data_IF_443742435317
#
_entry.id   IF_443742435317
#
_cell.length_a   1.000
_cell.length_b   1.000
_cell.length_c   1.000
_cell.angle_alpha   90.00
_cell.angle_beta   90.00
_cell.angle_gamma   90.00
#
_symmetry.space_group_name_H-M   'P 1'
#
loop_
_entity.id
_entity.type
_entity.pdbx_description
1 polymer ?
#
# COMPACT_ATOMS: atom_id res chain seq x y z
N UNK A 1 -13.31 -6.07 -24.41
CA UNK A 1 -13.29 -5.58 -22.80
C UNK A 1 -11.50 -5.05 -23.38
N UNK A 2 -11.80 -3.55 -23.34
CA UNK A 2 -10.13 -2.36 -22.93
C UNK A 2 -10.02 -2.98 -21.73
N UNK A 3 -8.61 -3.53 -21.45
CA UNK A 3 -8.01 -3.50 -20.36
C UNK A 3 -7.54 -1.99 -19.81
N UNK A 4 -8.12 -1.82 -18.58
CA UNK A 4 -8.02 -0.73 -17.78
C UNK A 4 -6.65 -0.36 -17.41
N UNK A 5 -5.46 -0.34 -18.43
CA UNK A 5 -3.72 -0.21 -18.45
C UNK A 5 -3.83 0.74 -17.04
N UNK A 6 -3.69 1.02 -15.94
CA UNK A 6 -2.98 1.53 -14.92
C UNK A 6 -2.02 1.81 -15.05
N UNK A 7 -1.65 2.88 -16.25
CA UNK A 7 -0.07 3.56 -16.89
C UNK A 7 1.32 3.30 -15.49
N UNK A 8 2.27 2.30 -15.40
CA UNK A 8 3.40 2.87 -14.48
C UNK A 8 3.61 4.09 -14.87
N UNK A 9 3.19 4.57 -13.03
CA UNK A 9 4.07 5.64 -12.34
C UNK A 9 5.11 5.50 -11.69
N UNK A 10 6.91 5.66 -11.58
CA UNK A 10 7.83 5.92 -11.35
C UNK A 10 7.46 6.02 -10.03
N UNK A 11 7.03 7.26 -9.76
CA UNK A 11 6.80 8.24 -8.77
C UNK A 11 5.99 7.44 -7.29
N UNK A 12 5.25 6.09 -7.54
CA UNK A 12 4.87 5.46 -6.24
C UNK A 12 6.01 4.75 -5.39
N UNK A 13 7.35 3.93 -6.44
CA UNK A 13 8.40 3.49 -5.64
C UNK A 13 8.99 4.37 -4.75
N UNK A 14 9.24 6.19 -5.04
CA UNK A 14 9.70 6.69 -4.23
C UNK A 14 9.26 6.68 -2.78
N UNK A 15 7.86 6.56 -2.85
CA UNK A 15 6.83 6.58 -1.08
C UNK A 15 7.42 5.65 -0.13
N UNK A 16 8.01 4.46 -0.58
CA UNK A 16 8.81 3.47 0.25
C UNK A 16 10.61 3.93 0.16
N UNK A 17 10.64 4.76 -0.26
CA UNK A 17 12.34 4.26 -0.55
C UNK A 17 12.94 5.36 0.94
N UNK A 18 12.43 5.91 1.85
CA UNK A 18 12.83 7.17 2.60
C UNK A 18 13.32 6.65 3.94
N UNK A 19 12.74 5.28 4.64
CA UNK A 19 12.85 5.33 6.32
C UNK A 19 12.73 4.41 6.74
N UNK A 20 13.43 3.38 5.77
CA UNK A 20 13.63 1.88 6.72
C UNK A 20 15.58 1.62 6.47
N UNK A 21 15.45 2.28 7.70
CA UNK A 21 16.92 2.34 8.62
C UNK A 21 16.72 1.86 9.91
N UNK A 22 16.32 0.82 9.92
CA UNK A 22 16.27 0.03 11.29
C UNK A 22 16.50 -1.30 11.33
N UNK A 23 18.27 -0.87 11.61
CA UNK A 23 19.21 -2.08 11.70
C UNK A 23 18.94 -2.95 13.19
N UNK A 24 17.77 -2.64 13.85
CA UNK A 24 17.66 -3.23 15.04
C UNK A 24 16.61 -3.82 15.06
N UNK A 25 15.76 -3.63 14.00
CA UNK A 25 14.32 -4.98 13.60
C UNK A 25 14.60 -5.80 13.08
N UNK A 26 15.83 -6.00 12.42
CA UNK A 26 15.94 -7.00 11.20
C UNK A 26 16.04 -8.62 11.87
N UNK A 27 16.09 -8.95 13.43
CA UNK A 27 15.86 -10.40 13.83
C UNK A 27 14.08 -10.30 14.30
N UNK A 28 13.66 -9.97 14.59
CA UNK A 28 11.72 -9.97 15.02
C UNK A 28 11.14 -10.69 14.36
N UNK A 29 10.73 -11.97 14.42
CA UNK A 29 9.53 -12.44 13.55
C UNK A 29 8.09 -12.16 13.89
N UNK A 30 7.93 -11.24 14.74
CA UNK A 30 6.85 -10.57 15.15
C UNK A 30 6.86 -8.79 15.44
N UNK A 31 6.13 -7.80 15.26
CA UNK A 31 5.73 -6.46 15.75
C UNK A 31 5.90 -6.72 16.97
N UNK A 32 7.12 -5.74 17.76
CA UNK A 32 7.48 -6.05 18.95
C UNK A 32 6.81 -4.09 19.31
N UNK A 33 7.06 -3.41 20.20
CA UNK A 33 6.31 -2.42 20.79
C UNK A 33 7.78 -1.60 19.67
N UNK A 34 8.81 -1.56 20.21
CA UNK A 34 9.86 -0.86 19.41
C UNK A 34 9.76 -0.62 17.90
N UNK A 35 9.27 -1.42 17.35
CA UNK A 35 8.90 -1.75 15.50
C UNK A 35 7.95 -0.98 15.35
N UNK A 36 6.84 -1.19 16.38
CA UNK A 36 5.71 0.12 16.32
C UNK A 36 6.00 1.19 16.64
N UNK A 37 6.64 1.96 17.17
CA UNK A 37 7.33 3.10 17.39
C UNK A 37 8.33 3.65 15.98
N UNK A 38 9.18 2.90 15.99
CA UNK A 38 9.66 2.93 14.44
C UNK A 38 8.48 3.12 13.15
N UNK A 39 7.54 1.86 13.04
CA UNK A 39 6.72 1.91 12.07
C UNK A 39 5.62 3.48 12.07
N UNK A 40 5.39 4.24 13.65
CA UNK A 40 4.87 5.13 13.27
C UNK A 40 5.38 6.77 13.42
N UNK A 41 7.20 6.76 13.85
CA UNK A 41 7.84 7.85 13.19
C UNK A 41 7.88 7.98 11.56
N UNK A 42 8.01 6.46 10.91
CA UNK A 42 7.68 6.90 9.35
C UNK A 42 7.00 7.45 8.77
N UNK A 43 5.36 6.86 9.35
CA UNK A 43 4.09 7.18 9.00
C UNK A 43 3.93 8.45 9.20
N UNK A 44 4.84 9.29 10.50
CA UNK A 44 4.75 10.40 10.61
C UNK A 44 5.40 11.49 9.52
N UNK A 45 6.24 10.88 9.10
CA UNK A 45 7.47 11.67 8.54
C UNK A 45 6.69 11.52 6.32
N UNK A 46 5.93 10.33 6.44
CA UNK A 46 5.42 9.80 5.36
C UNK A 46 4.07 10.73 5.11
N UNK A 47 2.92 11.22 5.99
CA UNK A 47 2.06 11.78 6.36
C UNK A 47 2.41 13.66 6.21
N UNK A 48 3.47 13.38 6.34
CA UNK A 48 4.16 15.41 5.91
C UNK A 48 4.10 15.67 4.40
N UNK A 49 3.86 14.64 3.59
CA UNK A 49 4.47 14.43 2.05
C UNK A 49 2.97 14.55 1.49
N UNK A 50 1.62 14.19 2.61
CA UNK A 50 0.57 14.24 1.90
C UNK A 50 -0.47 15.43 2.00
N UNK A 51 -1.18 15.89 0.77
CA UNK A 51 -1.49 15.42 0.06
C UNK A 51 -0.72 15.12 -1.25
N UNK A 52 -0.30 14.25 -1.96
CA UNK A 52 0.56 14.04 -2.73
C UNK A 52 -0.08 13.57 -4.29
N UNK A 53 0.14 13.93 -5.22
CA UNK A 53 -0.93 12.92 -6.66
C UNK A 53 0.58 12.55 -6.81
N UNK A 54 -0.08 10.72 -6.75
CA UNK A 54 0.90 9.77 -6.89
C UNK A 54 0.89 9.70 -8.95
N UNK A 55 0.08 9.71 -9.11
CA UNK A 55 -0.64 9.78 -11.08
C UNK A 55 -1.67 10.56 -11.27
N UNK A 56 -1.38 10.65 -12.57
CA UNK A 56 -3.11 11.29 -13.08
C UNK A 56 -4.55 10.46 -12.77
N UNK A 57 -4.06 9.28 -11.88
CA UNK A 57 -5.48 8.55 -11.48
C UNK A 57 -5.36 8.30 -10.06
N UNK A 58 -4.29 8.86 -9.06
CA UNK A 58 -4.24 8.58 -7.83
C UNK A 58 -3.25 9.49 -6.74
N UNK A 59 -4.15 9.83 -6.25
CA UNK A 59 -3.58 10.84 -5.16
C UNK A 59 -3.76 10.21 -3.91
N UNK A 60 -1.80 10.18 -3.29
CA UNK A 60 -1.49 10.01 -1.46
C UNK A 60 -2.06 10.90 -0.88
N UNK A 61 -2.92 10.21 0.25
CA UNK A 61 -3.92 11.02 0.96
C UNK A 61 -2.82 10.87 2.40
N UNK A 62 -2.46 9.52 3.23
CA UNK A 62 -2.11 9.93 4.07
C UNK A 62 -1.65 7.97 4.66
N UNK A 63 -1.08 7.30 5.33
CA UNK A 63 -0.70 6.83 6.05
C UNK A 63 -1.29 6.14 7.53
N UNK A 64 -1.77 5.14 7.95
CA UNK A 64 -1.90 5.00 9.31
C UNK A 64 -2.24 3.54 9.72
N UNK A 65 -1.24 3.31 11.36
CA UNK A 65 -1.28 2.12 11.50
C UNK A 65 -2.17 1.84 12.36
N UNK A 66 -2.48 0.57 12.52
CA UNK A 66 -4.14 -0.33 13.37
C UNK A 66 -3.29 -1.07 14.26
N UNK A 67 -2.58 -0.33 15.53
CA UNK A 67 -1.83 -1.32 16.74
C UNK A 67 -3.06 -2.33 16.95
N UNK A 68 -3.89 -2.77 16.80
CA UNK A 68 -5.21 -3.76 17.38
C UNK A 68 -5.01 -5.11 16.34
N UNK A 69 -4.62 -4.67 14.62
CA UNK A 69 -4.84 -5.38 13.89
C UNK A 69 -3.51 -5.61 13.11
N UNK A 70 -2.70 -5.19 14.21
CA UNK A 70 -0.82 -4.81 13.16
C UNK A 70 -1.13 -4.80 11.60
N UNK A 71 -2.25 -4.11 11.60
CA UNK A 71 -2.23 -3.13 9.88
C UNK A 71 -1.80 -1.70 9.53
N UNK A 72 -0.72 -1.65 8.31
CA UNK A 72 -0.52 -0.55 7.96
C UNK A 72 -1.42 -0.37 7.18
N UNK A 73 -2.19 0.69 6.73
CA UNK A 73 -2.92 1.17 5.86
C UNK A 73 -2.73 2.45 5.32
N UNK A 74 -2.24 2.33 3.74
CA UNK A 74 -2.03 3.60 2.49
C UNK A 74 -3.59 3.91 2.10
N UNK A 75 -3.78 5.33 2.27
CA UNK A 75 -4.84 5.63 1.48
C UNK A 75 -4.67 6.76 0.30
N UNK A 76 -5.11 5.98 -0.49
CA UNK A 76 -5.36 6.72 -1.63
C UNK A 76 -6.62 7.08 -2.02
N UNK A 77 -6.67 8.81 -2.37
CA UNK A 77 -8.28 8.88 -3.43
C UNK A 77 -8.07 8.44 -5.12
N UNK A 78 -9.23 7.97 -5.67
CA UNK A 78 -8.78 7.68 -7.11
C UNK A 78 -9.68 8.89 -7.48
N UNK A 79 -9.41 9.55 -8.86
CA UNK A 79 -9.87 10.36 -9.51
C UNK A 79 -10.21 9.67 -11.01
N UNK A 80 -10.34 8.32 -11.40
CA UNK A 80 -11.16 7.60 -12.26
C UNK A 80 -13.04 7.97 -11.45
N UNK A 81 -13.27 8.06 -12.69
CA UNK A 81 -15.04 8.21 -11.87
C UNK A 81 -15.66 7.02 -12.71
N UNK A 82 -15.97 6.17 -11.45
CA UNK A 82 -16.43 4.64 -11.38
C UNK A 82 -18.09 4.96 -11.44
N UNK A 83 -18.55 6.06 -11.32
CA UNK A 83 -20.04 5.99 -11.04
C UNK A 83 -21.04 5.23 -12.76
N UNK A 84 -20.34 5.42 -13.87
CA UNK A 84 -20.90 4.55 -15.13
C UNK A 84 -20.14 3.38 -15.05
N UNK A 85 -19.41 2.70 -14.68
CA UNK A 85 -19.34 1.15 -14.27
C UNK A 85 -20.12 0.20 -13.11
N UNK A 86 -20.37 -0.69 -14.37
CA UNK A 86 -21.48 -1.63 -13.48
C UNK A 86 -20.60 -2.58 -11.91
N UNK A 87 -21.38 -3.41 -11.29
CA UNK A 87 -20.86 -3.69 -10.22
C UNK A 87 -19.31 -4.59 -10.43
N UNK A 88 -19.64 -5.31 -11.62
CA UNK A 88 -18.75 -6.39 -12.17
C UNK A 88 -17.12 -5.45 -12.84
N UNK A 89 -17.82 -4.66 -13.28
CA UNK A 89 -16.38 -3.94 -14.35
C UNK A 89 -16.10 -3.10 -12.60
N UNK A 90 -16.40 -2.60 -11.73
CA UNK A 90 -15.94 -2.24 -10.45
C UNK A 90 -15.10 -3.41 -9.96
N UNK A 91 -15.74 -4.69 -9.57
CA UNK A 91 -14.52 -5.77 -8.99
C UNK A 91 -13.69 -6.11 -9.95
N UNK A 92 -13.41 -5.99 -11.32
CA UNK A 92 -12.27 -6.27 -12.20
C UNK A 92 -11.22 -5.05 -12.10
N UNK A 93 -11.91 -3.49 -11.65
CA UNK A 93 -10.95 -2.66 -11.53
C UNK A 93 -10.42 -2.86 -10.02
N UNK A 94 -10.71 -3.29 -9.14
CA UNK A 94 -10.18 -3.83 -7.82
C UNK A 94 -9.35 -5.07 -8.35
N UNK A 95 -9.60 -5.81 -8.45
CA UNK A 95 -8.72 -6.95 -8.69
C UNK A 95 -7.27 -6.39 -9.48
N UNK A 96 -7.17 -5.68 -10.91
CA UNK A 96 -6.52 -4.87 -11.09
C UNK A 96 -6.04 -3.96 -10.67
N UNK A 97 -6.07 -2.97 -9.41
CA UNK A 97 -5.95 -2.44 -8.56
C UNK A 97 -4.79 -3.17 -7.45
N UNK A 98 -5.55 -4.22 -7.09
CA UNK A 98 -4.59 -5.45 -6.51
C UNK A 98 -3.36 -5.98 -6.80
N UNK A 99 -3.78 -6.37 -8.40
CA UNK A 99 -2.92 -7.09 -8.75
C UNK A 99 -1.26 -6.72 -8.93
N UNK A 100 -1.92 -4.62 -9.44
CA UNK A 100 -1.00 -3.90 -9.68
C UNK A 100 -0.07 -3.62 -8.14
N UNK A 101 -0.84 -3.33 -7.00
CA UNK A 101 -0.33 -3.40 -6.12
C UNK A 101 0.82 -4.17 -5.11
N UNK A 102 0.27 -5.58 -5.44
CA UNK A 102 1.18 -6.75 -5.88
C UNK A 102 2.42 -6.92 -6.27
N UNK A 103 2.07 -6.82 -7.50
CA UNK A 103 3.42 -6.83 -8.21
C UNK A 103 4.29 -5.87 -7.47
N UNK A 104 4.12 -4.58 -7.31
CA UNK A 104 4.80 -3.37 -7.13
C UNK A 104 5.56 -3.78 -5.88
N UNK A 105 4.44 -4.08 -4.94
CA UNK A 105 5.61 -4.41 -3.70
C UNK A 105 6.24 -5.76 -3.48
N UNK A 106 6.46 -6.53 -4.82
CA UNK A 106 6.92 -8.07 -4.85
C UNK A 106 8.46 -7.59 -5.50
N UNK A 107 8.05 -6.74 -6.07
CA UNK A 107 8.77 -6.34 -7.05
C UNK A 107 10.35 -5.52 -6.79
N UNK A 108 9.90 -4.92 -5.18
CA UNK A 108 11.21 -4.34 -4.42
C UNK A 108 11.61 -5.29 -3.17
N UNK A 109 12.93 -6.13 -3.45
CA UNK A 109 13.70 -6.70 -2.49
C UNK A 109 13.17 -6.10 -1.31
N UNK A 110 13.88 -4.87 -0.74
CA UNK A 110 13.79 -4.07 0.49
C UNK A 110 12.20 -4.06 1.24
N UNK A 111 11.17 -4.14 0.45
CA UNK A 111 9.66 -4.17 0.76
C UNK A 111 9.48 -5.62 1.47
N UNK A 112 10.13 -6.40 0.47
CA UNK A 112 9.50 -8.15 1.13
C UNK A 112 10.29 -8.30 2.09
N UNK A 113 11.81 -8.09 2.02
CA UNK A 113 12.60 -8.30 3.14
C UNK A 113 12.42 -7.56 4.63
N UNK A 114 11.54 -6.14 4.30
CA UNK A 114 11.25 -5.03 5.57
C UNK A 114 9.89 -5.96 6.14
N UNK A 115 8.67 -6.31 5.16
CA UNK A 115 7.33 -6.09 5.49
C UNK A 115 6.98 -7.82 5.59
N UNK A 116 7.84 -8.57 4.92
CA UNK A 116 7.15 -9.86 4.85
C UNK A 116 7.81 -10.76 5.72
N UNK A 117 8.76 -10.36 6.32
CA UNK A 117 9.62 -10.99 7.67
C UNK A 117 8.37 -11.07 8.94
N UNK A 118 7.58 -10.05 8.99
CA UNK A 118 6.83 -9.98 10.39
C UNK A 118 5.82 -11.01 9.90
N UNK A 119 5.12 -12.36 10.98
CA UNK A 119 4.05 -13.18 10.73
C UNK A 119 2.68 -12.29 10.89
N UNK A 120 2.88 -11.40 12.09
CA UNK A 120 1.61 -10.46 12.21
C UNK A 120 1.13 -9.18 11.80
N UNK A 121 2.28 -8.97 10.33
CA UNK A 121 1.84 -7.21 10.29
C UNK A 121 0.83 -7.80 9.11
N UNK A 122 0.62 -6.57 8.79
CA UNK A 122 -0.56 -6.87 7.44
C UNK A 122 -0.30 -5.47 6.94
N UNK A 123 0.35 -5.23 5.70
CA UNK A 123 0.27 -4.10 4.69
C UNK A 123 -1.42 -3.90 3.80
N UNK A 124 -1.61 -2.65 4.05
CA UNK A 124 -3.13 -2.69 3.01
C UNK A 124 -2.95 -1.53 2.45
N UNK A 125 -3.99 -1.59 1.23
CA UNK A 125 -4.05 -0.06 0.57
C UNK A 125 -5.71 0.02 0.25
N UNK A 126 -5.83 1.79 0.44
CA UNK A 126 -7.65 1.72 0.77
C UNK A 126 -7.47 2.55 -0.54
N UNK A 127 -8.77 2.30 -1.83
CA UNK A 127 -8.73 3.42 -2.27
C UNK A 127 -10.58 3.73 -2.39
N UNK A 128 -10.22 5.15 -2.54
CA UNK A 128 -11.49 5.49 -2.53
C UNK A 128 -11.70 6.71 -3.24
N UNK A 129 -13.40 6.73 -3.66
CA UNK A 129 -13.83 8.15 -4.31
C UNK A 129 -15.48 8.11 -3.22
N UNK A 130 -16.02 8.88 -4.35
CA UNK A 130 -17.43 8.93 -3.86
C UNK A 130 -18.45 7.68 -3.55
N UNK A 131 -17.80 6.99 -5.41
CA UNK A 131 -18.76 6.33 -5.10
C UNK A 131 -18.34 4.57 -5.04
N UNK A 132 -16.80 4.47 -4.20
CA UNK A 132 -16.13 3.40 -4.62
C UNK A 132 -15.02 3.60 -2.58
N UNK A 133 -14.90 2.88 -2.14
CA UNK A 133 -14.29 2.57 -0.76
C UNK A 133 -13.80 0.70 -0.88
N UNK A 134 -12.67 0.29 -1.22
CA UNK A 134 -12.18 -1.20 -1.02
C UNK A 134 -10.90 -0.43 -0.75
N UNK A 135 -10.35 -2.14 0.18
CA UNK A 135 -9.26 -2.47 0.56
C UNK A 135 -8.49 -3.30 0.32
N UNK A 136 -7.29 -3.62 0.23
CA UNK A 136 -6.54 -4.51 -0.68
C UNK A 136 -5.57 -4.89 0.30
N UNK A 137 -5.06 -6.23 0.97
CA UNK A 137 -4.24 -6.44 2.03
C UNK A 137 -2.88 -7.66 0.53
N UNK A 138 -1.83 -6.60 0.89
CA UNK A 138 -0.74 -7.27 0.01
C UNK A 138 0.07 -8.70 1.04
N UNK A 139 0.09 -9.89 -0.20
CA UNK A 139 0.56 -11.37 0.65
C UNK A 139 2.00 -11.20 -0.24
N UNK A 140 2.30 -10.97 1.18
CA UNK A 140 4.14 -11.12 0.82
C UNK A 140 4.46 -12.75 0.71
N UNK A 141 3.67 -13.39 1.34
CA UNK A 141 4.25 -15.03 0.66
C UNK A 141 3.53 -15.50 -0.93
N UNK A 142 3.28 -14.58 -1.58
CA UNK A 142 3.25 -14.81 -2.88
C UNK A 142 3.86 -14.28 -3.86
N UNK A 143 4.97 -13.16 -3.34
CA UNK A 143 5.90 -12.64 -3.80
C UNK A 143 6.94 -13.53 -4.33
N UNK A 144 7.00 -15.12 -3.76
CA UNK A 144 8.01 -16.09 -3.86
C UNK A 144 7.65 -16.84 -5.07
N UNK A 145 6.67 -16.68 -5.25
CA UNK A 145 5.94 -17.81 -6.73
C UNK A 145 6.14 -17.85 -7.72
#
# INVERSE_FOLDING_TARGET
LKSLKIKEDKSMKKLFTTSIILSSCLFADKITPEIEIAIQKSIALENKKAPMKVSDKLTFLKVAYDKSLKTQTIYYELKEDLTKYSDELKEVYLEELKDKAQDENCSDKRIVDFYGKWEDFKLAYNYKNESFDKTVIIDFKDCNK
#
